data_IF_200887451874
#
_entry.id   IF_200887451874
#
_cell.length_a   1.000
_cell.length_b   1.000
_cell.length_c   1.000
_cell.angle_alpha   90.00
_cell.angle_beta   90.00
_cell.angle_gamma   90.00
#
_symmetry.space_group_name_H-M   'P 1'
#
loop_
_entity.id
_entity.type
_entity.pdbx_description
1 polymer ?
#
# COMPACT_ATOMS: atom_id res chain seq x y z
N UNK A 1 -9.22 4.88 -4.17
CA UNK A 1 -7.63 5.64 -5.14
C UNK A 1 -7.15 4.24 -5.52
N UNK A 2 -6.61 4.27 -7.01
CA UNK A 2 -5.66 3.31 -7.75
C UNK A 2 -4.41 3.85 -8.52
N UNK A 3 -3.32 3.25 -7.77
CA UNK A 3 -2.10 4.28 -8.66
C UNK A 3 -1.30 3.24 -8.82
N UNK A 4 -0.57 3.54 -9.77
CA UNK A 4 0.75 2.46 -9.47
C UNK A 4 2.05 3.15 -9.36
N UNK A 5 3.17 2.81 -8.57
CA UNK A 5 4.24 3.63 -8.37
C UNK A 5 5.46 2.30 -8.36
N UNK A 6 6.42 2.62 -8.84
CA UNK A 6 7.56 1.83 -9.39
C UNK A 6 7.17 0.26 -9.97
N UNK A 7 7.22 -0.68 -8.90
CA UNK A 7 6.99 -2.02 -9.55
C UNK A 7 5.40 -2.26 -8.81
N UNK A 8 4.90 -1.77 -8.48
CA UNK A 8 3.38 -2.01 -7.29
C UNK A 8 2.24 -1.47 -7.81
N UNK A 9 1.33 -1.91 -8.00
CA UNK A 9 -0.25 -1.74 -8.27
C UNK A 9 -0.64 -1.29 -6.53
N UNK A 10 -0.81 0.08 -6.24
CA UNK A 10 -1.25 0.67 -5.15
C UNK A 10 -3.43 1.01 -5.57
N UNK A 11 -3.63 0.26 -4.04
CA UNK A 11 -5.53 0.45 -4.21
C UNK A 11 -5.56 1.01 -2.47
N UNK A 12 -5.68 2.45 -2.68
CA UNK A 12 -5.68 3.21 -1.53
C UNK A 12 -7.60 2.94 -1.10
N UNK A 13 -7.63 2.78 0.17
CA UNK A 13 -9.36 2.33 0.19
C UNK A 13 -9.67 3.28 1.68
N UNK A 14 -10.88 4.01 1.94
CA UNK A 14 -11.17 4.17 3.09
C UNK A 14 -12.69 3.40 3.46
N UNK A 15 -12.06 2.53 4.57
CA UNK A 15 -13.15 1.60 5.55
C UNK A 15 -13.64 2.34 5.58
N UNK A 16 -15.49 2.55 5.30
CA UNK A 16 -16.67 3.28 6.35
C UNK A 16 -16.70 2.69 7.57
N UNK A 17 -16.94 2.96 8.78
CA UNK A 17 -17.26 2.55 9.59
C UNK A 17 -18.16 3.05 10.41
N UNK A 18 -18.85 2.72 11.93
CA UNK A 18 -20.34 3.05 12.43
C UNK A 18 -19.15 4.45 13.00
N UNK A 19 -21.00 5.66 13.31
CA UNK A 19 -20.32 6.62 13.84
C UNK A 19 -19.65 8.06 12.70
N UNK A 20 -19.42 7.39 11.55
CA UNK A 20 -18.59 8.26 10.54
C UNK A 20 -17.37 8.42 10.12
N UNK A 21 -16.54 7.38 10.85
CA UNK A 21 -15.19 7.21 11.29
C UNK A 21 -15.00 5.87 9.49
N UNK A 22 -13.68 6.79 9.27
CA UNK A 22 -12.99 6.29 7.91
C UNK A 22 -11.91 5.16 8.06
N UNK A 23 -11.69 4.10 8.29
CA UNK A 23 -10.26 3.67 8.54
C UNK A 23 -9.64 3.47 6.97
N UNK A 24 -8.48 4.20 7.17
CA UNK A 24 -7.30 4.08 6.38
C UNK A 24 -6.76 2.93 5.90
N UNK A 25 -6.62 2.13 4.51
CA UNK A 25 -6.44 1.29 4.03
C UNK A 25 -5.41 1.17 2.99
N UNK A 26 -4.53 0.10 2.48
CA UNK A 26 -4.01 0.13 1.66
C UNK A 26 -3.84 -1.74 1.18
N UNK A 27 -4.05 -1.40 -0.04
CA UNK A 27 -3.90 -2.89 -0.55
C UNK A 27 -2.32 -2.61 -1.40
N UNK A 28 -1.14 -3.63 -1.40
CA UNK A 28 -0.13 -3.48 -2.16
C UNK A 28 0.25 -4.42 -2.77
N UNK A 29 -0.19 -4.18 -4.69
CA UNK A 29 0.46 -5.68 -4.79
C UNK A 29 1.43 -5.37 -5.87
N UNK A 30 2.58 -6.78 -5.73
CA UNK A 30 3.18 -6.25 -6.52
C UNK A 30 3.18 -7.00 -7.97
N UNK A 31 3.60 -6.15 -9.14
CA UNK A 31 3.32 -6.43 -10.48
C UNK A 31 4.33 -7.17 -10.50
N UNK A 32 4.29 -8.67 -11.19
CA UNK A 32 5.21 -9.87 -11.25
C UNK A 32 5.77 -9.86 -12.74
N UNK A 33 7.30 -9.78 -12.62
CA UNK A 33 7.86 -9.95 -13.48
C UNK A 33 8.22 -11.74 -13.99
N UNK A 34 8.31 -11.87 -14.98
CA UNK A 34 8.32 -13.41 -15.63
C UNK A 34 8.81 -13.85 -14.98
N UNK A 35 7.86 -15.39 -14.52
CA UNK A 35 8.31 -16.07 -13.75
C UNK A 35 7.45 -15.81 -12.29
N UNK A 36 8.07 -14.99 -11.75
CA UNK A 36 7.44 -14.53 -10.23
C UNK A 36 6.39 -15.17 -9.71
N UNK A 37 6.22 -15.04 -8.08
CA UNK A 37 4.90 -15.23 -7.64
C UNK A 37 4.40 -13.79 -7.15
N UNK A 38 3.58 -13.67 -7.54
CA UNK A 38 2.10 -12.91 -7.52
C UNK A 38 2.05 -12.39 -5.47
N UNK A 39 2.83 -11.13 -5.15
CA UNK A 39 2.54 -10.74 -3.86
C UNK A 39 1.88 -9.42 -3.31
N UNK A 40 0.98 -9.72 -2.72
CA UNK A 40 0.02 -9.09 -2.22
C UNK A 40 0.42 -8.35 -0.92
N UNK A 41 0.95 -7.38 -0.29
CA UNK A 41 0.71 -6.66 0.97
C UNK A 41 -0.85 -6.18 1.29
N UNK A 42 -1.68 -6.33 2.44
CA UNK A 42 -2.69 -5.60 2.85
C UNK A 42 -2.14 -4.43 4.00
N UNK A 43 -2.18 -3.45 4.83
CA UNK A 43 -1.98 -2.92 5.16
C UNK A 43 -3.06 -3.06 6.60
N UNK A 44 -4.34 -3.82 6.12
CA UNK A 44 -5.11 -3.64 7.95
C UNK A 44 -5.20 -2.16 7.84
N UNK A 45 -5.94 -1.87 9.27
CA UNK A 45 -6.52 -0.73 9.67
C UNK A 45 -4.62 0.37 10.05
N UNK A 46 -4.38 1.30 9.15
CA UNK A 46 -3.48 2.38 9.26
C UNK A 46 -3.64 3.56 10.38
N UNK A 47 -4.96 4.21 10.77
CA UNK A 47 -5.20 4.96 11.29
C UNK A 47 -7.17 5.47 10.99
N UNK A 48 -7.22 5.87 11.84
CA UNK A 48 -9.00 6.47 11.98
C UNK A 48 -8.77 7.68 11.60
N UNK A 49 -9.79 8.21 10.28
CA UNK A 49 -9.99 9.69 10.20
C UNK A 49 -11.81 9.93 10.13
N UNK A 50 -12.32 11.54 10.29
CA UNK A 50 -13.45 11.90 10.60
C UNK A 50 -14.31 11.79 8.92
N UNK A 51 -13.31 11.91 7.97
CA UNK A 51 -13.46 12.09 6.86
C UNK A 51 -13.16 10.97 5.72
N UNK A 52 -13.24 10.84 4.56
CA UNK A 52 -12.89 9.87 3.49
C UNK A 52 -11.48 10.33 2.78
N UNK A 53 -11.38 11.76 2.56
CA UNK A 53 -9.99 11.86 2.22
C UNK A 53 -8.96 12.24 2.59
N UNK A 54 -8.86 12.43 4.16
CA UNK A 54 -8.03 12.08 5.09
C UNK A 54 -7.30 10.75 5.10
N UNK A 55 -8.13 9.65 5.32
CA UNK A 55 -8.11 8.47 5.27
C UNK A 55 -7.61 8.06 3.95
N UNK A 56 -7.72 8.41 2.70
CA UNK A 56 -6.78 8.05 1.46
C UNK A 56 -5.69 9.04 1.57
N UNK A 57 -5.77 10.08 1.84
CA UNK A 57 -4.60 10.85 1.65
C UNK A 57 -3.23 9.75 2.88
N UNK A 58 -3.82 9.77 4.12
CA UNK A 58 -3.11 8.97 4.77
C UNK A 58 -2.58 7.67 4.20
N UNK A 59 -3.42 6.80 3.64
CA UNK A 59 -3.12 5.55 3.12
C UNK A 59 -2.29 5.37 1.97
N UNK A 60 -1.65 7.02 0.76
CA UNK A 60 -1.55 7.00 0.23
C UNK A 60 -0.15 7.27 0.57
N UNK A 61 0.53 8.43 1.48
CA UNK A 61 1.89 8.29 2.30
C UNK A 61 2.25 6.96 2.82
N UNK A 62 1.85 6.27 3.53
CA UNK A 62 2.11 5.01 4.33
C UNK A 62 2.18 4.12 3.07
N UNK A 63 1.57 4.07 1.71
CA UNK A 63 1.63 2.82 0.86
C UNK A 63 3.14 3.21 -0.31
N UNK A 64 3.49 4.47 -0.22
CA UNK A 64 4.37 5.23 -1.31
C UNK A 64 5.68 4.07 0.00
N UNK A 65 5.84 4.84 1.17
CA UNK A 65 6.58 4.60 2.12
C UNK A 65 7.38 2.82 2.27
N UNK A 66 5.83 2.57 2.42
CA UNK A 66 6.18 0.66 2.33
C UNK A 66 7.06 0.56 0.84
N UNK A 67 6.17 0.76 0.34
CA UNK A 67 7.10 0.41 -1.78
C UNK A 67 8.48 0.85 -1.40
N UNK A 68 8.91 2.15 -0.96
CA UNK A 68 9.95 2.39 -0.89
C UNK A 68 11.21 1.95 -0.14
N UNK A 69 10.19 1.37 0.84
CA UNK A 69 11.24 0.27 2.05
C UNK A 69 11.27 -1.31 1.29
N UNK A 70 10.50 -1.55 0.78
CA UNK A 70 10.63 -2.79 0.10
C UNK A 70 11.17 -2.78 -1.50
N UNK A 71 11.23 -1.68 -2.16
CA UNK A 71 12.34 -1.47 -3.28
C UNK A 71 13.67 -1.67 -2.91
N UNK A 72 13.99 -1.29 -1.64
CA UNK A 72 15.42 -1.00 -1.06
C UNK A 72 16.37 -2.37 -0.49
N UNK A 73 14.62 -3.24 -0.25
CA UNK A 73 14.88 -4.20 0.57
C UNK A 73 15.20 -5.63 -0.66
N UNK A 74 14.36 -5.41 -2.19
CA UNK A 74 14.54 -6.26 -3.05
C UNK A 74 16.10 -5.87 -3.31
N UNK A 75 16.20 -4.56 -3.68
CA UNK A 75 17.84 -4.42 -4.22
C UNK A 75 18.68 -5.41 -3.16
N UNK A 76 18.52 -5.44 -1.88
CA UNK A 76 19.48 -5.81 -0.85
C UNK A 76 19.78 -7.08 -1.40
N UNK A 77 18.85 -8.09 -1.38
CA UNK A 77 18.69 -9.37 -1.75
C UNK A 77 19.20 -9.65 -3.29
N UNK A 78 18.95 -8.74 -4.28
CA UNK A 78 19.72 -8.99 -5.44
C UNK A 78 21.36 -8.79 -5.49
N UNK A 79 22.04 -7.99 -4.24
CA UNK A 79 23.40 -8.15 -4.11
C UNK A 79 24.34 -9.14 -3.42
N UNK A 80 22.74 -10.11 -2.48
CA UNK A 80 24.04 -11.16 -1.78
C UNK A 80 23.40 -12.33 -2.27
N UNK A 81 23.19 -12.54 -3.64
CA UNK A 81 23.15 -13.53 -4.81
C UNK A 81 24.03 -13.80 -5.00
#
# INVERSE_FOLDING_TARGET
>A
MQFDYRHFHIDCRARHADEGVYYARARITRIPQKNEHFQSHDSGDIDAFSNEADAISCARLWAIEWCDEAASQMSNEASSR
#
